data_IF_034503045079
#
_entry.id   IF_034503045079
#
_cell.length_a   1.000
_cell.length_b   1.000
_cell.length_c   1.000
_cell.angle_alpha   90.00
_cell.angle_beta   90.00
_cell.angle_gamma   90.00
#
_symmetry.space_group_name_H-M   'P 1'
#
loop_
_entity.id
_entity.type
_entity.pdbx_description
1 polymer ?
#
# COMPACT_ATOMS: atom_id res chain seq x y z
N UNK A 1 13.57 6.36 -13.97
CA UNK A 1 14.47 5.81 -12.70
C UNK A 1 15.52 6.29 -12.43
N UNK A 2 16.49 6.55 -13.54
CA UNK A 2 17.37 7.35 -13.34
C UNK A 2 17.81 8.23 -12.13
N UNK A 3 17.02 9.82 -13.02
CA UNK A 3 16.43 10.66 -12.24
C UNK A 3 16.36 10.53 -11.07
N UNK A 4 15.36 9.63 -10.58
CA UNK A 4 14.96 9.73 -9.48
C UNK A 4 16.00 9.06 -8.37
N UNK A 5 16.57 8.13 -8.91
CA UNK A 5 17.99 8.18 -8.60
C UNK A 5 19.10 9.31 -8.02
N UNK A 6 19.16 9.85 -9.05
CA UNK A 6 20.22 11.07 -9.27
C UNK A 6 19.10 12.31 -7.96
N UNK A 7 18.32 12.28 -7.87
CA UNK A 7 18.05 13.14 -6.54
C UNK A 7 17.79 12.61 -5.36
N UNK A 8 18.90 11.40 -4.83
CA UNK A 8 19.08 10.48 -3.47
C UNK A 8 20.16 10.35 -3.60
N UNK A 9 21.29 9.75 -4.97
CA UNK A 9 21.91 9.36 -5.04
C UNK A 9 23.56 10.22 -5.44
N UNK A 10 24.90 10.41 -5.39
CA UNK A 10 25.87 10.83 -5.86
C UNK A 10 25.70 10.23 -7.36
N UNK A 11 26.57 11.16 -8.24
CA UNK A 11 26.63 10.63 -9.86
C UNK A 11 26.99 9.01 -9.62
N UNK A 12 27.98 8.63 -8.92
CA UNK A 12 29.04 7.72 -9.21
C UNK A 12 28.31 6.53 -8.66
N UNK A 13 27.31 6.88 -7.83
CA UNK A 13 26.64 5.42 -7.19
C UNK A 13 25.54 5.29 -8.57
N UNK A 14 25.13 6.45 -9.14
CA UNK A 14 23.87 5.91 -9.77
C UNK A 14 24.60 5.12 -11.33
N UNK A 15 25.96 5.63 -11.83
CA UNK A 15 26.50 4.62 -12.68
C UNK A 15 26.64 3.17 -12.41
N UNK A 16 26.92 3.20 -10.74
CA UNK A 16 27.00 1.73 -10.48
C UNK A 16 25.86 1.20 -10.58
N UNK A 17 24.71 1.63 -9.83
CA UNK A 17 23.30 1.06 -9.80
C UNK A 17 22.73 0.71 -11.21
N UNK A 18 23.00 2.06 -12.10
CA UNK A 18 22.18 1.40 -13.56
C UNK A 18 23.03 0.33 -14.37
N UNK A 19 24.70 0.01 -14.13
CA UNK A 19 25.24 -0.60 -14.59
C UNK A 19 25.10 -1.63 -14.11
N UNK A 20 24.23 -2.17 -12.96
CA UNK A 20 23.60 -3.60 -12.51
C UNK A 20 22.69 -4.17 -13.35
N UNK A 21 22.70 -5.35 -13.56
CA UNK A 21 21.15 -5.98 -14.31
C UNK A 21 20.34 -6.33 -13.48
N UNK A 22 20.32 -6.20 -11.90
CA UNK A 22 19.21 -5.74 -11.04
C UNK A 22 18.39 -4.28 -11.55
N UNK A 23 19.12 -3.48 -12.03
CA UNK A 23 18.56 -2.42 -12.45
C UNK A 23 17.78 -2.43 -13.87
N UNK A 24 18.04 -3.11 -14.44
CA UNK A 24 17.18 -3.21 -15.78
C UNK A 24 16.09 -4.54 -15.20
N UNK A 25 15.80 -5.38 -14.46
CA UNK A 25 15.08 -6.16 -13.46
C UNK A 25 13.66 -5.19 -12.66
N UNK A 26 14.66 -4.18 -12.50
CA UNK A 26 13.19 -3.30 -11.76
C UNK A 26 13.04 -2.08 -12.75
N UNK A 27 13.32 -2.17 -13.58
CA UNK A 27 12.64 -1.15 -14.89
C UNK A 27 11.73 -1.97 -15.08
N UNK A 28 11.69 -3.17 -15.70
CA UNK A 28 10.72 -3.89 -16.25
C UNK A 28 9.92 -4.22 -15.53
N UNK A 29 9.66 -4.03 -14.04
CA UNK A 29 8.89 -4.44 -12.98
C UNK A 29 8.28 -3.12 -13.01
N UNK A 30 8.82 -1.65 -13.28
CA UNK A 30 8.21 -0.15 -13.49
C UNK A 30 7.41 -0.69 -14.82
N UNK A 31 7.58 -1.12 -15.71
CA UNK A 31 7.09 -0.95 -17.14
C UNK A 31 5.95 -1.92 -17.27
N UNK A 32 5.79 -3.09 -16.55
CA UNK A 32 4.96 -3.67 -16.08
C UNK A 32 3.68 -2.62 -15.58
N UNK A 33 4.29 -2.65 -14.56
CA UNK A 33 3.27 -1.80 -13.53
C UNK A 33 2.37 -0.90 -13.89
N UNK A 34 3.44 0.23 -15.22
CA UNK A 34 2.76 1.65 -15.57
C UNK A 34 1.69 0.74 -16.60
N UNK A 35 1.82 -0.24 -17.44
CA UNK A 35 1.11 -1.02 -18.55
C UNK A 35 0.27 -1.01 -18.03
N UNK A 36 0.03 -2.29 -16.55
CA UNK A 36 -1.18 -2.78 -15.95
C UNK A 36 -1.87 -1.25 -15.49
N UNK A 37 -1.51 -0.17 -15.08
CA UNK A 37 -2.38 1.49 -14.32
C UNK A 37 -2.58 1.66 -15.68
N UNK A 38 -2.40 2.17 -17.00
CA UNK A 38 -2.64 2.81 -18.34
C UNK A 38 -3.66 1.61 -18.94
N UNK A 39 -3.91 0.44 -18.52
CA UNK A 39 -5.17 -0.03 -19.55
C UNK A 39 -6.10 -0.63 -18.26
N UNK A 40 -6.16 -0.56 -16.68
CA UNK A 40 -6.94 -0.05 -16.39
C UNK A 40 -7.38 1.15 -15.43
N UNK A 41 -6.82 1.90 -15.58
CA UNK A 41 -7.54 3.40 -15.44
C UNK A 41 -8.00 4.34 -16.37
N UNK A 42 -9.58 4.51 -16.58
CA UNK A 42 -10.40 5.07 -17.54
C UNK A 42 -9.65 6.84 -18.23
N UNK A 43 -8.99 7.47 -16.97
CA UNK A 43 -8.56 8.57 -17.00
C UNK A 43 -7.24 8.73 -17.99
N UNK A 44 -6.84 7.74 -17.42
CA UNK A 44 -5.27 7.09 -18.91
C UNK A 44 -5.74 7.32 -20.36
N UNK A 45 -6.88 6.97 -20.51
CA UNK A 45 -7.02 6.64 -21.90
C UNK A 45 -6.15 5.48 -22.59
N UNK A 46 -5.24 4.65 -21.86
CA UNK A 46 -4.55 3.80 -22.35
C UNK A 46 -3.05 4.81 -22.44
N UNK A 47 -2.36 6.04 -22.25
CA UNK A 47 -1.88 6.61 -22.36
C UNK A 47 -0.84 6.45 -21.16
N UNK A 48 0.64 5.89 -21.26
CA UNK A 48 1.18 5.03 -20.27
C UNK A 48 2.33 7.07 -19.61
N UNK A 49 2.56 7.52 -20.71
CA UNK A 49 3.01 8.82 -20.90
C UNK A 49 2.51 10.03 -19.14
N UNK A 50 1.35 9.40 -19.40
CA UNK A 50 0.26 11.07 -18.40
C UNK A 50 0.18 9.95 -17.40
N UNK A 51 0.26 8.53 -16.57
CA UNK A 51 0.65 8.06 -15.45
C UNK A 51 2.36 8.48 -15.48
N UNK A 52 3.45 7.90 -16.03
CA UNK A 52 4.68 8.42 -15.96
C UNK A 52 5.20 9.31 -15.32
N UNK A 53 4.63 10.65 -15.87
CA UNK A 53 4.64 12.04 -15.80
C UNK A 53 4.09 12.92 -14.79
N UNK A 54 2.65 12.60 -15.09
CA UNK A 54 1.61 13.23 -13.96
C UNK A 54 0.88 12.43 -12.79
N UNK A 55 0.98 11.12 -12.28
CA UNK A 55 0.52 10.37 -11.54
C UNK A 55 1.68 10.53 -10.38
N UNK A 56 1.11 11.13 -9.18
CA UNK A 56 2.40 10.62 -8.30
C UNK A 56 2.44 9.65 -7.42
N UNK A 57 1.35 9.33 -7.43
CA UNK A 57 0.69 7.12 -7.20
C UNK A 57 2.20 6.07 -7.56
N UNK A 58 2.25 6.61 -9.07
CA UNK A 58 2.83 5.77 -9.71
C UNK A 58 4.70 6.28 -9.19
N UNK A 59 4.80 7.45 -8.90
CA UNK A 59 6.14 7.68 -8.41
C UNK A 59 6.55 7.32 -7.20
N UNK A 60 5.48 6.87 -6.48
CA UNK A 60 5.80 5.61 -5.19
C UNK A 60 6.05 4.48 -5.91
N UNK A 61 5.51 3.88 -6.78
CA UNK A 61 5.73 2.54 -7.12
C UNK A 61 7.45 2.45 -8.04
N UNK A 62 7.19 3.39 -8.38
CA UNK A 62 8.95 3.29 -9.05
C UNK A 62 9.98 3.97 -7.93
N UNK A 63 9.90 4.28 -7.18
CA UNK A 63 10.42 4.18 -6.06
C UNK A 63 9.98 3.11 -4.62
N UNK A 64 9.89 2.98 -4.85
CA UNK A 64 9.49 1.41 -4.38
C UNK A 64 10.20 0.10 -5.08
N UNK A 65 9.91 0.18 -5.94
CA UNK A 65 10.99 -0.79 -7.14
C UNK A 65 12.65 -0.82 -7.07
N UNK A 66 12.98 0.64 -7.44
CA UNK A 66 14.19 0.93 -6.91
C UNK A 66 14.99 1.03 -5.65
N UNK A 67 14.50 1.24 -4.46
CA UNK A 67 14.56 1.16 -3.17
C UNK A 67 14.67 -0.59 -2.73
N UNK A 68 13.49 -1.45 -3.32
CA UNK A 68 13.43 -2.96 -2.81
C UNK A 68 14.36 -3.70 -3.73
N UNK A 69 14.82 -3.57 -5.03
CA UNK A 69 16.30 -3.49 -5.76
C UNK A 69 17.36 -3.26 -5.12
N UNK A 70 17.44 -2.47 -4.52
CA UNK A 70 18.66 -1.46 -3.35
C UNK A 70 19.00 -2.64 -2.13
N UNK A 71 17.71 -2.93 -1.61
CA UNK A 71 17.23 -3.70 -0.49
C UNK A 71 18.17 -5.52 -0.80
N UNK A 72 17.63 -5.50 -1.78
CA UNK A 72 17.99 -6.96 -2.26
C UNK A 72 19.43 -7.68 -2.38
N UNK A 73 19.91 -6.23 -2.95
CA UNK A 73 21.30 -6.53 -2.75
C UNK A 73 22.11 -6.60 -2.01
N UNK A 74 21.72 -5.60 -0.76
CA UNK A 74 22.10 -5.24 0.80
C UNK A 74 22.28 -6.61 1.51
N UNK A 75 22.06 -7.97 1.17
CA UNK A 75 21.75 -9.24 2.07
C UNK A 75 23.21 -9.97 2.17
N UNK A 76 24.53 -9.50 1.95
CA UNK A 76 25.44 -10.04 2.64
C UNK A 76 25.76 -9.24 3.33
N UNK A 77 26.95 -9.58 4.51
CA UNK A 77 27.20 -9.29 5.66
C UNK A 77 28.80 -8.18 5.43
N UNK A 78 28.60 -6.59 5.69
CA UNK A 78 29.60 -5.88 4.85
C UNK A 78 29.22 -4.29 5.38
N UNK A 79 30.52 -3.27 5.34
CA UNK A 79 30.09 -2.15 5.35
C UNK A 79 29.31 -1.26 3.89
N UNK A 80 29.97 -1.72 2.73
CA UNK A 80 29.27 -1.38 1.30
C UNK A 80 27.58 -1.59 1.56
N UNK A 81 27.53 -2.65 2.46
CA UNK A 81 25.74 -3.18 2.04
C UNK A 81 25.02 -2.28 3.22
N UNK A 82 25.77 -2.10 4.01
CA UNK A 82 25.02 -1.24 5.06
C UNK A 82 24.53 0.56 4.30
N UNK A 83 25.47 0.68 3.42
CA UNK A 83 25.34 1.91 2.75
C UNK A 83 23.88 2.26 1.65
N UNK A 84 24.00 0.56 1.08
CA UNK A 84 22.79 0.70 0.00
C UNK A 84 21.39 0.38 0.50
N UNK A 85 21.27 -0.33 1.97
CA UNK A 85 20.16 -0.68 2.75
C UNK A 85 19.86 1.47 3.08
N UNK A 86 20.80 1.95 3.51
CA UNK A 86 20.59 3.27 3.70
C UNK A 86 20.15 4.11 2.93
N UNK A 87 20.43 3.63 1.67
CA UNK A 87 20.13 4.84 0.45
C UNK A 87 19.34 3.91 0.09
N UNK A 88 18.51 2.44 -0.25
CA UNK A 88 17.02 2.21 -0.06
C UNK A 88 16.03 2.71 0.28
N UNK A 89 16.47 3.09 1.81
CA UNK A 89 15.07 3.58 2.80
C UNK A 89 15.24 5.56 2.24
N UNK A 90 16.45 5.80 1.74
CA UNK A 90 16.55 7.08 1.52
C UNK A 90 15.85 7.56 -0.03
N UNK A 91 16.05 6.85 -1.10
CA UNK A 91 14.64 6.12 -2.40
C UNK A 91 13.12 6.19 -2.01
N UNK A 92 13.16 5.55 -0.91
CA UNK A 92 11.71 5.05 -0.50
C UNK A 92 11.38 6.02 0.03
N UNK A 93 11.85 7.21 0.90
CA UNK A 93 11.65 8.41 1.57
C UNK A 93 11.15 9.36 0.61
N UNK A 94 12.03 9.24 -0.70
CA UNK A 94 11.71 10.39 -1.59
C UNK A 94 10.51 10.22 -1.92
N UNK A 95 10.53 8.66 -2.17
CA UNK A 95 9.06 8.80 -3.09
C UNK A 95 7.54 8.80 -2.35
N UNK A 96 7.73 8.51 -0.70
CA UNK A 96 6.90 9.09 0.36
C UNK A 96 6.74 10.78 0.06
N UNK A 97 7.43 11.51 0.42
CA UNK A 97 7.42 13.08 -0.04
C UNK A 97 6.82 13.37 -1.45
N UNK A 98 6.88 12.71 -2.50
CA UNK A 98 6.01 13.11 -3.74
C UNK A 98 4.79 12.66 -3.75
N UNK A 99 4.92 11.71 -3.27
CA UNK A 99 3.12 10.62 -3.57
C UNK A 99 2.25 10.83 -2.24
N UNK A 100 2.90 10.92 -1.08
CA UNK A 100 2.09 10.84 -0.01
C UNK A 100 2.09 9.80 0.65
N UNK A 101 2.15 8.60 -0.23
CA UNK A 101 2.24 7.21 -0.03
C UNK A 101 3.54 6.55 0.58
N UNK A 102 3.31 5.83 1.69
CA UNK A 102 4.53 5.07 2.44
C UNK A 102 4.83 3.59 1.76
N UNK A 103 5.65 2.63 1.19
CA UNK A 103 5.79 1.70 0.67
C UNK A 103 7.43 1.10 1.28
N UNK A 104 7.56 0.41 2.19
CA UNK A 104 8.59 0.27 2.75
C UNK A 104 9.47 -0.67 1.52
N UNK A 105 10.76 -0.43 1.69
CA UNK A 105 11.95 -1.36 0.69
C UNK A 105 11.74 -2.31 0.86
N UNK A 106 11.73 -3.22 1.97
CA UNK A 106 11.97 -4.57 2.09
C UNK A 106 10.16 -5.56 2.48
N UNK A 107 9.17 -4.65 1.87
CA UNK A 107 7.91 -5.41 2.15
C UNK A 107 7.63 -6.01 0.09
N UNK A 108 7.03 -7.17 0.10
CA UNK A 108 7.74 -7.87 -1.49
C UNK A 108 6.05 -7.26 -2.39
N UNK A 109 6.23 -7.41 -3.07
CA UNK A 109 5.31 -6.76 -3.99
C UNK A 109 5.46 -7.50 -5.72
N UNK A 110 4.57 -7.99 -6.03
CA UNK A 110 4.19 -8.79 -7.18
C UNK A 110 4.39 -8.33 -8.49
N UNK A 111 4.15 -8.93 -9.74
CA UNK A 111 4.10 -7.61 -10.77
C UNK A 111 2.62 -7.02 -11.12
N UNK A 112 2.97 -5.91 -12.04
CA UNK A 112 1.63 -5.29 -12.69
C UNK A 112 0.81 -5.16 -11.76
N UNK A 113 1.25 -4.33 -10.31
CA UNK A 113 1.12 -3.93 -9.13
C UNK A 113 0.48 -2.39 -9.54
N UNK A 114 -0.53 -1.54 -9.13
CA UNK A 114 -1.17 -0.37 -9.72
C UNK A 114 -1.93 0.22 -8.10
N UNK A 115 -0.92 1.17 -7.54
CA UNK A 115 -1.48 2.16 -7.01
C UNK A 115 -1.74 3.21 -7.19
N UNK A 116 -3.63 3.42 -7.17
CA UNK A 116 -4.08 4.43 -7.68
C UNK A 116 -4.25 5.75 -6.42
N UNK A 117 -4.48 6.96 -7.18
CA UNK A 117 -4.12 7.98 -6.13
C UNK A 117 -3.42 7.82 -4.94
N UNK A 118 -3.15 7.11 -4.06
CA UNK A 118 -1.93 6.92 -3.34
C UNK A 118 -1.91 7.44 -2.19
N UNK A 119 -2.33 8.67 -2.26
CA UNK A 119 -1.86 9.42 -0.99
C UNK A 119 -2.47 8.48 0.71
N UNK A 120 -1.95 8.90 1.74
CA UNK A 120 -1.68 8.30 3.06
C UNK A 120 -2.15 6.57 2.66
N UNK A 121 -1.95 6.18 1.51
CA UNK A 121 -1.30 4.89 1.66
C UNK A 121 -0.10 4.23 2.90
N UNK A 122 -0.49 2.78 3.06
CA UNK A 122 0.90 2.56 4.22
C UNK A 122 0.89 1.05 3.79
N UNK A 123 2.37 0.65 3.49
CA UNK A 123 2.44 -0.70 3.07
C UNK A 123 3.99 -0.80 3.57
N UNK A 124 3.35 -1.70 4.97
CA UNK A 124 4.33 -2.11 6.24
C UNK A 124 5.54 -3.03 5.42
N UNK A 125 6.54 -3.29 6.47
CA UNK A 125 8.00 -3.92 6.19
C UNK A 125 7.58 -5.20 5.67
N UNK A 126 7.19 -6.24 6.18
CA UNK A 126 6.87 -7.35 6.44
C UNK A 126 5.57 -7.68 5.33
N UNK A 127 5.06 -6.91 4.79
CA UNK A 127 3.59 -7.05 4.21
C UNK A 127 4.02 -8.11 2.23
N UNK A 128 3.15 -8.88 2.27
CA UNK A 128 3.87 -9.45 1.16
C UNK A 128 2.00 -9.19 -0.10
N UNK A 129 2.42 -8.84 -0.91
CA UNK A 129 1.25 -8.73 -2.67
C UNK A 129 1.70 -9.41 -3.41
N UNK A 130 0.28 -10.17 -3.92
CA UNK A 130 0.42 -10.77 -5.34
C UNK A 130 0.70 -10.10 -6.39
N UNK A 131 0.12 -10.88 -7.40
CA UNK A 131 0.26 -10.26 -8.95
C UNK A 131 -0.78 -9.47 -9.07
N UNK A 132 -0.84 -8.73 -9.81
CA UNK A 132 -2.26 -7.79 -10.21
C UNK A 132 -2.99 -7.01 -9.54
N UNK A 133 -2.59 -6.67 -8.56
CA UNK A 133 -3.46 -6.27 -7.75
C UNK A 133 -3.63 -4.10 -7.70
N UNK A 134 -4.91 -4.12 -7.32
CA UNK A 134 -4.93 -2.41 -7.71
C UNK A 134 -5.74 -2.30 -6.28
N UNK A 135 -4.21 -1.66 -5.86
CA UNK A 135 -4.66 -0.52 -4.12
C UNK A 135 -5.04 0.85 -4.53
N UNK A 136 -6.14 1.33 -3.79
CA UNK A 136 -6.65 2.71 -3.37
C UNK A 136 -6.08 3.16 -2.59
N UNK A 137 -6.00 4.65 -2.77
CA UNK A 137 -5.20 5.60 -1.66
C UNK A 137 -5.80 5.22 -0.76
N UNK A 138 -5.06 5.85 0.62
CA UNK A 138 -5.39 5.61 2.21
C UNK A 138 -5.20 4.16 2.71
N UNK A 139 -5.14 3.47 2.21
CA UNK A 139 -4.88 1.77 2.06
C UNK A 139 -3.96 1.68 3.18
N UNK A 140 -4.41 1.26 4.42
CA UNK A 140 -2.88 0.42 5.42
C UNK A 140 -2.92 -0.66 5.64
N UNK A 141 -1.65 -1.58 5.19
CA UNK A 141 -1.78 -2.63 5.41
C UNK A 141 -0.38 -2.76 6.46
N UNK A 142 -0.80 -3.17 7.25
CA UNK A 142 -0.43 -2.61 8.84
C UNK A 142 -0.10 -3.71 10.01
N UNK A 143 0.98 -3.67 10.81
CA UNK A 143 0.76 -4.50 12.11
C UNK A 143 -0.26 -4.19 12.76
N UNK A 144 -0.53 -4.93 14.00
CA UNK A 144 -1.77 -4.94 15.04
C UNK A 144 -1.32 -3.97 16.36
N UNK A 145 -0.30 -4.18 16.55
CA UNK A 145 0.34 -3.32 17.88
C UNK A 145 1.31 -2.37 16.97
N UNK A 146 1.12 -0.89 18.32
CA UNK A 146 1.44 0.31 18.46
C UNK A 146 3.55 0.59 18.44
N UNK A 147 3.47 0.04 19.62
CA UNK A 147 4.78 -0.95 20.01
C UNK A 147 4.34 -2.29 20.53
N UNK A 148 5.52 -2.77 20.53
CA UNK A 148 6.09 -4.02 20.67
C UNK A 148 5.64 -5.15 19.76
N UNK A 149 5.72 -4.34 18.58
CA UNK A 149 5.57 -5.35 17.75
C UNK A 149 6.53 -6.87 17.63
N UNK A 150 6.17 -7.92 16.93
CA UNK A 150 7.38 -9.07 17.10
C UNK A 150 8.11 -8.51 15.33
N UNK A 151 9.53 -8.71 15.72
CA UNK A 151 10.66 -8.72 14.99
C UNK A 151 10.27 -9.15 13.65
N UNK A 152 9.44 -10.90 13.38
CA UNK A 152 9.08 -11.16 12.55
C UNK A 152 7.87 -10.83 11.93
N UNK A 153 7.16 -11.52 11.15
CA UNK A 153 5.92 -11.35 10.21
C UNK A 153 5.12 -10.52 10.84
N UNK A 154 4.54 -9.81 10.61
CA UNK A 154 2.98 -8.64 11.20
C UNK A 154 2.69 -7.75 10.65
N UNK A 155 2.78 -8.37 9.13
CA UNK A 155 2.14 -7.18 8.59
C UNK A 155 1.20 -7.97 7.20
N UNK A 156 -0.12 -7.97 6.67
CA UNK A 156 -0.27 -9.06 5.99
C UNK A 156 -0.04 -9.82 4.61
N UNK A 157 0.00 -10.36 4.48
CA UNK A 157 0.06 -11.37 2.77
C UNK A 157 -1.32 -11.01 2.42
N UNK A 158 -1.04 -10.33 0.83
CA UNK A 158 -2.44 -10.53 -0.02
C UNK A 158 -2.16 -11.38 -0.92
N UNK A 159 -3.24 -12.03 -1.31
CA UNK A 159 -2.89 -12.50 -2.85
C UNK A 159 -3.00 -12.02 -4.65
N UNK A 160 -2.98 -12.64 -5.22
CA UNK A 160 -3.12 -12.28 -6.63
C UNK A 160 -4.12 -11.63 -6.80
N UNK A 161 -4.47 -10.60 -7.68
CA UNK A 161 -5.81 -10.24 -8.68
C UNK A 161 -6.73 -9.79 -7.28
N UNK A 162 -6.10 -9.15 -6.24
CA UNK A 162 -7.08 -8.31 -5.31
C UNK A 162 -6.94 -7.03 -5.37
N UNK A 163 -8.37 -6.26 -5.31
CA UNK A 163 -8.79 -5.02 -4.87
C UNK A 163 -9.06 -4.48 -4.10
N UNK A 164 -8.02 -3.42 -3.51
CA UNK A 164 -8.67 -2.71 -2.01
C UNK A 164 -9.23 -1.78 -2.43
N UNK A 165 -10.44 -1.63 -1.77
CA UNK A 165 -10.94 -0.13 -2.08
C UNK A 165 -10.57 1.24 -1.10
N UNK A 166 -10.49 2.13 -0.92
CA UNK A 166 -10.06 3.78 -0.22
C UNK A 166 -10.02 3.84 1.14
N UNK A 167 -9.51 4.02 1.65
CA UNK A 167 -9.02 3.95 3.24
C UNK A 167 -9.53 2.51 3.89
N UNK A 168 -9.11 1.30 3.70
CA UNK A 168 -9.22 0.27 3.74
C UNK A 168 -8.28 -0.23 4.67
N UNK A 169 -8.29 -0.87 6.24
CA UNK A 169 -6.88 -1.06 7.14
C UNK A 169 -7.03 -2.78 6.74
N UNK A 170 -5.52 -3.13 6.54
CA UNK A 170 -5.90 -4.83 6.91
C UNK A 170 -4.78 -5.12 7.98
N UNK A 171 -5.11 -5.40 8.92
CA UNK A 171 -3.99 -5.01 9.97
C UNK A 171 -3.78 -6.73 10.94
N UNK A 172 -2.39 -6.54 10.60
CA UNK A 172 -1.76 -8.20 11.40
C UNK A 172 -1.31 -9.04 10.32
N UNK A 173 -0.63 -10.13 10.76
CA UNK A 173 0.07 -10.91 10.17
C UNK A 173 -1.49 -12.11 10.02
N UNK A 174 -2.24 -11.69 8.73
CA UNK A 174 -3.40 -12.55 8.24
C UNK A 174 -3.19 -12.90 6.83
N UNK A 175 -4.22 -13.40 5.76
CA UNK A 175 -3.90 -13.64 4.68
C UNK A 175 -5.51 -13.25 4.17
N UNK A 176 -5.47 -12.43 2.87
CA UNK A 176 -6.26 -11.95 2.35
C UNK A 176 -5.83 -13.06 0.82
N UNK A 177 -7.13 -13.74 0.16
CA UNK A 177 -6.53 -14.93 -0.81
C UNK A 177 -6.93 -14.02 -2.33
N UNK A 178 -6.37 -14.89 -2.98
CA UNK A 178 -6.66 -14.71 -4.06
C UNK A 178 -8.09 -14.50 -4.59
N UNK A 179 -8.13 -13.40 -5.92
CA UNK A 179 -9.57 -12.68 -6.39
C UNK A 179 -10.51 -12.28 -5.03
N UNK A 180 -9.83 -11.59 -4.12
CA UNK A 180 -10.86 -10.78 -3.33
C UNK A 180 -11.35 -9.18 -3.67
N UNK A 181 -12.05 -9.43 -3.50
CA UNK A 181 -13.03 -7.28 -3.80
C UNK A 181 -13.18 -6.89 -1.88
N UNK A 182 -12.33 -6.06 -1.93
CA UNK A 182 -12.09 -5.10 -0.41
C UNK A 182 -13.17 -4.00 -0.73
N UNK A 183 -14.30 -3.74 -0.47
CA UNK A 183 -14.88 -2.33 -0.63
C UNK A 183 -14.23 -1.19 0.55
N UNK A 184 -14.52 0.08 0.26
CA UNK A 184 -13.72 1.49 1.23
C UNK A 184 -13.97 0.99 2.24
N UNK A 185 -13.33 1.52 3.21
CA UNK A 185 -13.39 1.92 4.94
C UNK A 185 -13.58 0.68 5.64
N UNK A 186 -13.09 -0.88 4.72
CA UNK A 186 -13.12 -1.79 5.89
C UNK A 186 -12.50 -1.87 6.40
N UNK A 187 -11.84 -2.68 7.82
CA UNK A 187 -11.31 -2.74 8.94
C UNK A 187 -10.72 -4.64 8.89
N UNK A 188 -10.05 -5.09 8.65
CA UNK A 188 -9.42 -6.50 7.81
C UNK A 188 -8.54 -7.12 9.30
N UNK A 189 -8.84 -7.90 10.32
CA UNK A 189 -7.82 -8.25 11.36
C UNK A 189 -8.17 -9.87 11.13
N UNK A 190 -9.00 -10.30 10.43
CA UNK A 190 -8.86 -12.04 10.28
C UNK A 190 -8.95 -12.44 8.63
N UNK A 191 -8.07 -13.59 8.17
CA UNK A 191 -8.06 -14.19 7.13
C UNK A 191 -9.44 -14.19 6.24
N UNK A 192 -8.81 -13.87 4.87
CA UNK A 192 -10.31 -14.06 3.87
C UNK A 192 -10.01 -14.90 2.71
N UNK A 193 -10.99 -15.84 2.57
CA UNK A 193 -10.90 -16.72 1.74
C UNK A 193 -10.85 -16.29 0.03
N UNK A 194 -10.27 -16.94 -0.84
CA UNK A 194 -10.35 -17.01 -2.19
C UNK A 194 -11.78 -16.69 -3.03
N UNK A 195 -11.39 -15.57 -3.58
CA UNK A 195 -12.54 -15.15 -4.51
C UNK A 195 -13.68 -14.54 -3.33
N UNK A 196 -13.35 -13.97 -2.36
CA UNK A 196 -14.17 -13.73 -1.36
C UNK A 196 -14.68 -11.53 -2.12
N UNK A 197 -15.87 -11.35 -1.71
CA UNK A 197 -16.15 -9.94 -1.19
C UNK A 197 -16.57 -9.01 -0.28
N UNK A 198 -15.85 -8.10 0.89
CA UNK A 198 -15.90 -7.56 1.83
C UNK A 198 -16.27 -6.18 1.64
N UNK A 199 -17.64 -6.34 2.12
CA UNK A 199 -17.62 -4.91 2.15
C UNK A 199 -18.59 -4.07 3.61
N UNK A 200 -18.20 -2.88 3.60
CA UNK A 200 -18.99 -2.08 4.92
C UNK A 200 -20.23 -2.20 4.71
N UNK A 201 -21.12 -2.28 5.73
CA UNK A 201 -22.80 -2.13 5.73
C UNK A 201 -22.86 -0.86 6.97
N UNK A 202 -22.60 0.31 6.55
CA UNK A 202 -23.09 1.51 7.21
C UNK A 202 -24.55 2.82 6.77
N UNK A 203 -25.10 3.25 7.90
CA UNK A 203 -26.59 3.87 8.07
C UNK A 203 -25.75 5.07 7.78
N UNK A 204 -26.54 6.13 7.00
CA UNK A 204 -26.28 7.11 6.69
C UNK A 204 -28.10 8.13 7.05
N UNK A 205 -27.96 8.66 8.36
CA UNK A 205 -29.13 9.70 8.69
C UNK A 205 -28.28 11.17 7.92
N UNK A 206 -29.53 12.12 7.58
CA UNK A 206 -29.93 12.83 6.55
C UNK A 206 -31.07 13.33 7.42
N UNK A 207 -31.08 14.50 7.85
CA UNK A 207 -31.35 15.97 9.15
C UNK A 207 -31.53 17.08 7.83
N UNK A 208 -32.89 17.38 7.74
CA UNK A 208 -32.87 18.81 6.86
C UNK A 208 -34.03 19.27 7.94
N UNK A 209 -33.35 20.82 8.02
CA UNK A 209 -34.07 21.97 8.69
C UNK A 209 -33.35 23.22 9.19
N UNK A 210 -33.77 24.25 9.74
CA UNK A 210 -33.11 24.97 10.40
C UNK A 210 -32.99 24.85 11.98
N UNK A 211 -33.38 23.84 11.90
CA UNK A 211 -33.15 23.61 13.03
C UNK A 211 -32.36 22.21 14.03
N UNK A 212 -31.39 22.34 13.30
CA UNK A 212 -30.41 20.84 13.17
C UNK A 212 -30.08 20.84 14.81
N UNK A 213 -29.27 22.30 14.77
CA UNK A 213 -28.95 22.21 17.00
C UNK A 213 -29.35 21.46 17.61
N UNK A 214 -30.85 21.96 17.64
CA UNK A 214 -31.97 21.51 18.86
C UNK A 214 -32.24 20.11 18.58
N UNK A 215 -31.72 19.37 17.57
CA UNK A 215 -32.73 17.94 17.78
C UNK A 215 -31.56 16.94 17.71
N UNK A 216 -30.16 17.24 17.75
CA UNK A 216 -28.71 16.68 18.55
C UNK A 216 -28.83 16.62 20.03
N UNK A 217 -29.79 15.54 20.69
CA UNK A 217 -29.84 15.44 22.07
C UNK A 217 -29.22 13.98 21.38
N UNK A 218 -28.67 13.40 22.26
CA UNK A 218 -28.03 12.26 22.50
C UNK A 218 -29.35 10.88 22.45
N UNK A 219 -29.07 10.24 21.83
CA UNK A 219 -30.72 9.34 22.07
C UNK A 219 -30.11 8.24 23.45
N UNK A 220 -31.10 8.35 24.66
CA UNK A 220 -30.37 7.79 25.69
C UNK A 220 -30.10 6.79 25.29
N UNK A 221 -29.17 5.74 25.37
CA UNK A 221 -29.02 4.33 25.38
C UNK A 221 -30.35 3.93 26.10
N UNK A 222 -31.10 3.19 26.36
CA UNK A 222 -31.53 2.10 26.76
C UNK A 222 -31.22 0.59 27.12
N UNK A 223 -30.34 0.72 27.75
CA UNK A 223 -29.62 -0.22 28.23
C UNK A 223 -31.05 -1.31 28.87
N UNK A 224 -31.68 -2.22 27.96
CA UNK A 224 -32.29 -3.47 28.56
C UNK A 224 -31.52 -3.98 29.18
N UNK A 225 -31.21 -4.48 30.21
CA UNK A 225 -30.52 -5.36 31.26
C UNK A 225 -32.32 -6.47 31.24
N UNK A 226 -32.07 -7.84 30.72
CA UNK A 226 -32.94 -8.84 30.81
C UNK A 226 -32.46 -9.05 32.06
N UNK A 227 -33.41 -9.62 33.24
CA UNK A 227 -32.66 -10.31 34.62
C UNK A 227 -32.47 -11.85 34.01
N UNK A 228 -31.42 -12.44 34.13
CA UNK A 228 -31.45 -14.38 33.87
C UNK A 228 -32.06 -14.32 35.26
N UNK A 229 -33.15 -15.19 34.61
CA UNK A 229 -34.21 -16.10 36.11
C UNK A 229 -33.58 -17.43 35.94
N UNK A 230 -32.93 -17.50 37.51
CA UNK A 230 -32.22 -18.65 37.83
C UNK A 230 -32.99 -19.70 37.84
N UNK A 231 -32.63 -20.58 37.28
CA UNK A 231 -33.04 -21.76 37.80
C UNK A 231 -31.93 -23.03 38.25
#
# INVERSE_FOLDING_TARGET
MRAALMECCSPQLVELIVAHSMFEEARRWCEEDLQAFASKDPAAQGRTSDIAFGYSSFKAVLHYRLSHMLCLRSTSEGDPERALEATALLVSSRGKLLSGAEIHPRCKIGSRFILDHGHGTVIGETAVIGDDCYILGGVVLGATGISANPAGKRHPTIGSRVQIGAFTRVLGDIAIGDDVFVGPHCVIKDDIPVGSVVTLRSELQVIRGPHIVQQLQPAATQTQIQPMEAS
#
